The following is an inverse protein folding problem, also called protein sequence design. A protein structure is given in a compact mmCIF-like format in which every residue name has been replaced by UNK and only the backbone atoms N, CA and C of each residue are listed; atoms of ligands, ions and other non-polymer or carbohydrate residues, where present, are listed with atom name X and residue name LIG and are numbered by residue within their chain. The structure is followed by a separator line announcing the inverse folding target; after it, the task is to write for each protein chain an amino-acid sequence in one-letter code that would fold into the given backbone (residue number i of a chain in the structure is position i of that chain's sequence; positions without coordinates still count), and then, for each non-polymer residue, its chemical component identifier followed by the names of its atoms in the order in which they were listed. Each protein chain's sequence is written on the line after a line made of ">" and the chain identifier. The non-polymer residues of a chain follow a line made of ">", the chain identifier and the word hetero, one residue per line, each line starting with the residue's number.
data_IF_196669924744
#
_entry.id   IF_196669924744
#
_cell.length_a   1.000
_cell.length_b   1.000
_cell.length_c   1.000
_cell.angle_alpha   90.00
_cell.angle_beta   90.00
_cell.angle_gamma   90.00
#
_symmetry.space_group_name_H-M   'P 1'
#
loop_
_entity.id
_entity.type
_entity.pdbx_description
1 polymer ?
#
# COMPACT_ATOMS: atom_id res chain seq x y z
N UNK A 1 -12.56 2.49 -10.28
CA UNK A 1 -11.74 3.52 -9.53
C UNK A 1 -10.59 3.01 -8.99
N UNK A 2 -9.30 3.37 -8.85
CA UNK A 2 -7.94 3.04 -8.21
C UNK A 2 -8.27 3.22 -6.90
N UNK A 3 -7.54 2.38 -6.17
CA UNK A 3 -7.22 2.61 -4.67
C UNK A 3 -5.74 3.00 -4.69
N UNK A 4 -5.51 4.25 -3.68
CA UNK A 4 -4.26 5.19 -3.90
C UNK A 4 -4.17 4.92 -2.01
N UNK A 5 -2.82 4.82 -1.81
CA UNK A 5 -2.18 5.16 -0.64
C UNK A 5 -1.11 6.31 -0.71
N UNK A 6 -1.45 6.87 0.82
CA UNK A 6 -0.01 7.91 0.64
C UNK A 6 1.02 7.65 1.27
N UNK A 7 2.12 7.52 1.01
CA UNK A 7 3.08 7.30 1.39
C UNK A 7 3.93 8.49 2.22
N UNK A 8 4.25 8.70 3.57
CA UNK A 8 5.07 9.53 4.24
C UNK A 8 6.44 9.35 4.54
N UNK A 9 7.09 9.69 3.99
CA UNK A 9 9.24 8.71 4.68
C UNK A 9 10.13 10.19 4.66
N UNK A 10 10.99 9.92 5.74
CA UNK A 10 12.21 10.58 5.94
C UNK A 10 13.83 9.85 5.08
N UNK A 11 13.03 8.94 4.25
CA UNK A 11 14.24 8.27 3.77
C UNK A 11 13.71 7.28 2.63
N UNK A 12 13.37 8.34 1.76
CA UNK A 12 12.53 7.78 0.22
C UNK A 12 13.28 6.61 -0.35
N UNK A 13 14.99 6.75 -0.60
CA UNK A 13 15.53 5.76 -1.49
C UNK A 13 15.31 5.05 -1.15
N UNK A 14 15.78 4.18 0.23
CA UNK A 14 15.58 2.99 0.94
C UNK A 14 13.53 2.40 1.03
N UNK A 15 12.54 3.25 1.73
CA UNK A 15 11.63 2.85 1.80
C UNK A 15 10.77 2.75 0.71
N UNK A 16 11.34 3.26 -0.84
CA UNK A 16 10.69 2.85 -1.83
C UNK A 16 11.01 1.55 -2.54
N UNK A 17 12.03 1.13 -2.48
CA UNK A 17 13.29 -0.25 -3.01
C UNK A 17 12.07 -1.06 -1.69
N UNK A 18 11.90 -0.90 -0.68
CA UNK A 18 11.19 -2.40 0.23
C UNK A 18 9.73 -2.29 0.14
N UNK A 19 9.60 -0.67 -0.44
CA UNK A 19 7.88 -1.03 -0.98
C UNK A 19 7.97 -1.75 -2.31
N UNK A 20 8.71 -1.44 -3.13
CA UNK A 20 8.66 -2.42 -4.36
C UNK A 20 8.79 -3.31 -4.12
N UNK A 21 9.46 -3.92 -3.28
CA UNK A 21 9.78 -5.54 -3.22
C UNK A 21 8.38 -6.37 -2.58
N UNK A 22 7.75 -5.70 -1.43
CA UNK A 22 6.80 -6.05 -0.90
C UNK A 22 5.64 -6.12 -1.88
N UNK A 23 5.34 -4.88 -2.54
CA UNK A 23 4.32 -4.64 -3.35
C UNK A 23 4.61 -6.16 -4.25
N UNK A 24 5.30 -6.08 -4.93
CA UNK A 24 6.06 -7.49 -5.97
C UNK A 24 5.98 -8.72 -5.72
N UNK A 25 6.43 -8.63 -4.27
CA UNK A 25 5.69 -10.22 -3.67
C UNK A 25 4.21 -10.20 -3.87
N UNK A 26 3.29 -9.21 -3.37
CA UNK A 26 1.84 -9.66 -3.25
C UNK A 26 1.39 -9.68 -4.23
N UNK A 27 1.76 -8.88 -5.25
CA UNK A 27 1.69 -8.98 -6.71
C UNK A 27 1.62 -10.91 -7.21
N UNK A 28 3.16 -11.21 -6.71
CA UNK A 28 3.26 -13.19 -6.96
C UNK A 28 2.42 -13.78 -6.37
N UNK A 29 1.96 -13.33 -5.30
CA UNK A 29 0.92 -14.08 -4.05
C UNK A 29 -0.61 -14.20 -4.77
N UNK A 30 -0.94 -12.78 -5.14
CA UNK A 30 -2.23 -13.35 -6.07
C UNK A 30 -2.22 -13.22 -7.36
N UNK A 31 -1.34 -13.20 -7.82
CA UNK A 31 -1.59 -13.77 -9.22
C UNK A 31 -1.79 -12.47 -9.96
N UNK A 32 -1.14 -11.47 -9.75
CA UNK A 32 -1.40 -10.38 -10.47
C UNK A 32 -0.18 -9.02 -10.91
N UNK A 33 0.15 -9.33 -11.99
CA UNK A 33 1.13 -8.59 -12.15
C UNK A 33 1.07 -7.12 -12.93
N UNK A 34 1.81 -6.32 -12.58
CA UNK A 34 1.87 -4.61 -13.10
C UNK A 34 0.80 -4.36 -12.25
N UNK A 35 0.32 -4.64 -10.92
CA UNK A 35 -1.14 -4.31 -10.23
C UNK A 35 -1.20 -2.99 -9.61
N UNK A 36 0.26 -2.30 -9.78
CA UNK A 36 0.37 -1.02 -8.80
C UNK A 36 1.39 0.07 -9.93
N UNK A 37 1.28 1.05 -9.08
CA UNK A 37 1.63 2.40 -9.74
C UNK A 37 2.01 3.25 -8.88
N UNK A 38 3.37 3.52 -8.66
CA UNK A 38 4.16 4.74 -7.99
C UNK A 38 4.11 6.30 -8.78
N UNK A 39 3.47 7.19 -7.80
CA UNK A 39 3.61 8.33 -8.65
C UNK A 39 5.04 8.62 -8.40
N UNK A 40 5.33 10.48 -8.71
CA UNK A 40 6.37 11.43 -8.37
C UNK A 40 6.23 11.94 -7.42
N UNK A 41 7.59 11.77 -6.58
CA UNK A 41 7.81 12.15 -4.97
C UNK A 41 7.61 13.80 -5.28
N UNK A 42 7.24 14.18 -3.91
CA UNK A 42 7.45 15.34 -3.67
C UNK A 42 7.96 15.67 -2.66
N UNK A 43 8.96 16.77 -2.00
CA UNK A 43 8.92 17.06 -0.58
C UNK A 43 8.78 18.49 0.04
N UNK A 44 8.37 18.15 1.15
CA UNK A 44 7.73 19.23 2.16
C UNK A 44 8.28 18.98 3.31
N UNK A 45 8.80 20.28 3.89
CA UNK A 45 8.83 20.30 5.93
C UNK A 45 9.77 18.97 5.74
N UNK A 46 10.93 18.64 5.06
CA UNK A 46 11.89 17.20 5.51
C UNK A 46 11.33 16.16 5.09
N UNK A 47 10.10 15.98 4.48
CA UNK A 47 9.16 14.93 4.52
C UNK A 47 9.19 14.91 2.99
N UNK A 48 9.37 13.54 2.14
CA UNK A 48 8.53 12.96 0.98
C UNK A 48 7.28 12.06 1.04
N UNK A 49 6.53 12.74 0.11
CA UNK A 49 5.72 12.19 -0.27
C UNK A 49 5.52 11.51 -1.46
N UNK A 50 4.89 10.31 -1.71
CA UNK A 50 4.33 9.53 -2.62
C UNK A 50 3.30 8.76 -2.50
N UNK A 51 2.63 8.34 -3.89
CA UNK A 51 1.34 7.64 -3.94
C UNK A 51 1.31 6.50 -4.42
N UNK A 52 0.81 5.48 -4.06
CA UNK A 52 0.83 3.80 -4.19
C UNK A 52 -0.66 3.79 -5.08
N UNK A 53 -0.60 3.64 -6.44
CA UNK A 53 -2.18 3.31 -7.11
C UNK A 53 -2.03 2.08 -7.04
N UNK A 54 -3.28 1.48 -7.02
CA UNK A 54 -3.19 -0.01 -6.89
C UNK A 54 -4.67 -0.41 -8.00
N UNK A 55 -4.51 -0.79 -8.83
CA UNK A 55 -5.17 -1.31 -10.05
C UNK A 55 -6.23 -2.14 -9.16
N UNK A 56 -7.62 -1.92 -10.01
CA UNK A 56 -8.53 -2.64 -9.12
C UNK A 56 -8.48 -3.83 -9.42
N UNK A 57 -7.61 -4.70 -9.96
CA UNK A 57 -7.66 -6.47 -10.10
C UNK A 57 -6.55 -6.97 -9.29
N UNK A 58 -5.46 -5.80 -9.01
CA UNK A 58 -4.74 -5.85 -7.82
C UNK A 58 -5.25 -5.65 -6.20
N UNK A 59 -5.98 -4.51 -5.89
CA UNK A 59 -7.02 -4.91 -4.80
C UNK A 59 -8.07 -5.75 -4.58
N UNK A 60 -8.68 -6.37 -5.50
CA UNK A 60 -9.62 -7.29 -5.62
C UNK A 60 -9.14 -8.42 -5.26
N UNK A 61 -7.93 -9.15 -5.81
CA UNK A 61 -7.51 -10.23 -5.55
C UNK A 61 -6.00 -10.35 -4.28
N UNK A 62 -5.74 -8.84 -4.05
CA UNK A 62 -5.44 -9.08 -2.45
C UNK A 62 -6.73 -8.98 -1.01
N UNK A 63 -7.97 -8.45 -1.76
CA UNK A 63 -9.42 -8.45 -0.74
C UNK A 63 -9.64 -10.19 -0.93
N UNK A 64 -9.33 -10.68 -1.73
CA UNK A 64 -9.77 -12.22 -1.54
C UNK A 64 -8.58 -13.31 -1.04
N UNK A 65 -7.59 -13.10 -1.42
CA UNK A 65 -6.54 -13.89 -1.02
C UNK A 65 -6.19 -13.50 0.58
N UNK A 66 -6.55 -12.09 1.20
CA UNK A 66 -6.29 -12.04 2.69
C UNK A 66 -7.56 -11.55 3.22
N UNK A 67 -9.19 -11.97 3.11
CA UNK A 67 -9.89 -11.56 3.67
C UNK A 67 -9.80 -12.08 4.94
N UNK A 68 -9.44 -12.98 5.17
CA UNK A 68 -9.99 -13.31 6.96
C UNK A 68 -8.78 -12.31 7.92
N UNK A 69 -7.63 -11.89 6.87
CA UNK A 69 -6.74 -11.50 7.89
C UNK A 69 -7.63 -9.63 7.52
N UNK A 70 -7.99 -9.15 6.84
CA UNK A 70 -8.25 -8.08 6.67
C UNK A 70 -9.78 -7.91 7.77
N UNK A 71 -10.70 -9.03 7.43
CA UNK A 71 -11.83 -9.12 8.51
C UNK A 71 -11.15 -8.84 9.78
N UNK A 72 -10.38 -9.39 10.41
CA UNK A 72 -9.88 -9.30 11.65
C UNK A 72 -9.67 -7.60 12.07
N UNK A 73 -9.19 -6.57 11.29
CA UNK A 73 -9.40 -5.41 12.02
C UNK A 73 -11.21 -4.66 12.64
N UNK A 74 -11.08 -4.41 13.20
CA UNK A 74 -12.48 -3.51 13.87
C UNK A 74 -12.54 -2.36 13.36
N UNK A 75 -12.50 -2.25 11.89
CA UNK A 75 -12.78 -0.91 11.55
C UNK A 75 -14.34 -0.51 10.93
N UNK A 76 -14.54 0.76 11.23
CA UNK A 76 -16.03 0.78 10.56
C UNK A 76 -16.13 0.74 8.85
N UNK A 77 -15.37 1.23 8.31
CA UNK A 77 -15.50 0.82 6.95
C UNK A 77 -14.31 -0.13 5.88
N UNK A 78 -15.18 -0.65 5.05
CA UNK A 78 -13.59 -1.35 4.07
C UNK A 78 -12.44 -1.02 4.14
N UNK A 79 -12.52 0.79 3.50
CA UNK A 79 -11.11 1.52 3.18
C UNK A 79 -10.20 1.28 4.28
N UNK A 80 -10.86 1.55 5.59
CA UNK A 80 -9.73 1.97 6.31
C UNK A 80 -9.48 0.25 7.29
N UNK A 81 -10.01 -0.73 6.98
CA UNK A 81 -9.48 -2.11 6.94
C UNK A 81 -8.21 -2.71 5.90
N UNK A 82 -8.83 -2.28 4.68
CA UNK A 82 -7.99 -2.42 3.59
C UNK A 82 -6.50 -1.70 3.93
N UNK A 83 -6.41 -0.51 4.44
CA UNK A 83 -5.29 0.42 4.64
C UNK A 83 -4.45 -0.05 5.52
N UNK A 84 -5.31 -0.30 6.64
CA UNK A 84 -4.47 -1.02 7.93
C UNK A 84 -3.85 -2.30 7.22
N UNK A 85 -4.64 -3.01 7.02
CA UNK A 85 -4.07 -4.45 6.25
C UNK A 85 -2.24 -4.14 6.13
N UNK A 86 -2.62 -3.16 4.57
CA UNK A 86 -1.63 -2.57 3.99
C UNK A 86 -0.31 -2.16 4.69
N UNK A 87 -0.94 -1.38 5.19
CA UNK A 87 0.13 -0.70 6.63
C UNK A 87 1.16 -1.48 7.50
N UNK A 88 0.32 -2.83 8.07
CA UNK A 88 1.54 -3.85 8.55
C UNK A 88 1.65 -5.02 7.49
N UNK A 89 1.11 -4.69 6.57
CA UNK A 89 2.00 -5.82 5.47
C UNK A 89 3.44 -5.23 5.04
N UNK A 90 2.86 -4.20 4.92
CA UNK A 90 4.63 -3.74 4.65
C UNK A 90 5.39 -3.02 5.60
N UNK A 91 4.89 -3.39 7.29
CA UNK A 91 5.60 -3.18 8.15
C UNK A 91 6.31 -4.44 8.52
N UNK A 92 5.65 -5.75 7.95
CA UNK A 92 6.24 -7.28 8.08
C UNK A 92 7.44 -7.08 7.44
N UNK A 93 7.56 -6.25 6.49
CA UNK A 93 8.36 -6.65 5.08
C UNK A 93 9.99 -5.35 5.35
N UNK A 94 9.44 -4.62 6.61
CA UNK A 94 10.63 -3.53 7.15
C UNK A 94 10.09 -2.47 6.73
N UNK A 95 9.34 -1.93 6.16
CA UNK A 95 8.74 -0.31 5.74
C UNK A 95 8.05 -0.15 6.51
N UNK A 96 8.59 0.75 7.86
CA UNK A 96 7.95 1.38 8.48
C UNK A 96 7.54 2.89 8.35
N UNK A 97 6.65 3.36 7.24
CA UNK A 97 6.32 4.75 7.02
C UNK A 97 5.00 5.06 6.96
N UNK A 98 4.82 6.53 6.93
CA UNK A 98 3.52 7.17 7.69
C UNK A 98 2.31 6.58 6.36
N UNK A 99 1.15 5.90 6.51
CA UNK A 99 0.42 5.51 5.13
C UNK A 99 -0.97 5.99 5.53
N UNK A 100 -1.51 6.62 4.56
CA UNK A 100 -3.24 6.92 4.62
C UNK A 100 -3.72 6.55 3.55
N UNK A 101 -5.23 6.63 3.60
CA UNK A 101 -5.64 6.12 2.20
C UNK A 101 -5.99 7.75 1.52
N UNK A 102 -6.37 7.75 0.04
CA UNK A 102 -6.77 9.02 -0.66
C UNK A 102 -7.14 8.92 -1.05
N UNK A 103 -8.35 9.32 -1.05
CA UNK A 103 -9.47 9.75 -2.49
C UNK A 103 -8.98 9.81 -3.65
N UNK A 104 -9.23 8.81 -4.62
CA UNK A 104 -9.24 9.03 -5.94
C UNK A 104 -10.45 9.79 -6.71
#
# INVERSE_FOLDING_TARGET
>A
MSFALEISTKNYADDKLAIKLALSHIETLVGCPNGYVLSEPYSKFGWTFFKIALKADLQKGIEKKFADMIEKYQWSNPTEKFTKFMTDYLATKGCNVKIKSVSS
#
